data_IF_670180906623
#
_entry.id   IF_670180906623
#
_cell.length_a   1.000
_cell.length_b   1.000
_cell.length_c   1.000
_cell.angle_alpha   90.00
_cell.angle_beta   90.00
_cell.angle_gamma   90.00
#
_symmetry.space_group_name_H-M   'P 1'
#
loop_
_entity.id
_entity.type
_entity.pdbx_description
1 polymer ?
#
# COMPACT_ATOMS: atom_id res chain seq x y z
N UNK A 1 -22.74 -24.11 -4.31
CA UNK A 1 -23.22 -23.12 -5.07
C UNK A 1 -22.00 -23.10 -6.35
N UNK A 2 -21.91 -23.00 -7.16
CA UNK A 2 -20.81 -22.94 -8.57
C UNK A 2 -20.27 -21.59 -8.94
N UNK A 3 -19.50 -21.05 -8.81
CA UNK A 3 -18.81 -19.98 -9.34
C UNK A 3 -18.23 -20.49 -10.45
N UNK A 4 -18.59 -19.59 -11.53
CA UNK A 4 -17.68 -19.59 -12.85
C UNK A 4 -16.20 -18.85 -13.02
N UNK A 5 -15.97 -18.01 -12.08
CA UNK A 5 -14.83 -17.36 -11.79
C UNK A 5 -14.88 -16.26 -10.44
N UNK A 6 -13.85 -16.42 -9.89
CA UNK A 6 -13.35 -14.92 -8.74
C UNK A 6 -12.33 -14.36 -8.83
N UNK A 7 -12.54 -13.15 -8.67
CA UNK A 7 -11.98 -11.78 -9.04
C UNK A 7 -11.69 -11.42 -7.30
N UNK A 8 -10.27 -10.90 -7.62
CA UNK A 8 -9.72 -10.41 -6.30
C UNK A 8 -9.15 -9.24 -6.22
N UNK A 9 -9.47 -8.00 -5.57
CA UNK A 9 -8.71 -6.90 -5.49
C UNK A 9 -7.55 -7.82 -4.64
N UNK A 10 -6.30 -6.55 -4.83
CA UNK A 10 -4.74 -7.14 -5.03
C UNK A 10 -4.67 -6.76 -3.52
N UNK A 11 -4.58 -5.26 -3.00
CA UNK A 11 -3.93 -4.30 -2.06
C UNK A 11 -4.82 -4.73 -1.01
N UNK A 12 -4.09 -5.33 0.46
CA UNK A 12 -4.91 -5.46 1.50
C UNK A 12 -6.05 -6.77 1.31
N UNK A 13 -6.19 -7.45 0.47
CA UNK A 13 -6.83 -8.70 -0.17
C UNK A 13 -5.68 -9.67 -0.61
N UNK A 14 -4.86 -10.05 -1.55
CA UNK A 14 -4.02 -10.68 -1.62
C UNK A 14 -2.31 -10.48 -1.20
N UNK A 15 -2.27 -9.36 -1.15
CA UNK A 15 -0.91 -8.62 -0.73
C UNK A 15 -1.32 -7.84 0.51
N UNK A 16 -0.27 -7.87 1.48
CA UNK A 16 -0.28 -6.71 2.56
C UNK A 16 0.81 -6.07 2.26
N UNK A 17 0.27 -4.65 0.99
CA UNK A 17 1.24 -3.63 0.69
C UNK A 17 0.99 -2.68 1.36
N UNK A 18 0.33 -2.50 2.49
CA UNK A 18 0.57 -1.34 3.46
C UNK A 18 2.35 -1.11 3.47
N UNK A 19 3.11 -1.47 3.81
CA UNK A 19 4.60 -1.20 4.16
C UNK A 19 5.25 -0.85 2.73
N UNK A 20 4.72 -1.49 1.75
CA UNK A 20 5.91 -1.15 0.56
C UNK A 20 4.97 0.13 -0.17
N UNK A 21 3.95 0.57 0.13
CA UNK A 21 2.64 1.53 -0.55
C UNK A 21 3.42 2.69 0.32
N UNK A 22 3.67 2.79 1.79
CA UNK A 22 3.93 3.51 2.53
C UNK A 22 5.48 4.02 2.77
N UNK A 23 6.38 3.08 2.26
CA UNK A 23 8.04 3.41 1.91
C UNK A 23 8.05 4.14 0.52
N UNK A 24 7.38 4.11 0.19
CA UNK A 24 6.93 4.04 -1.70
C UNK A 24 6.81 6.08 -1.22
N UNK A 25 5.36 6.24 -0.88
CA UNK A 25 5.16 7.50 -0.83
C UNK A 25 5.75 8.10 0.78
N UNK A 26 6.91 7.71 1.13
CA UNK A 26 7.50 8.75 2.16
C UNK A 26 8.94 8.98 1.66
N UNK A 27 9.37 8.05 0.70
CA UNK A 27 10.30 8.53 -0.23
C UNK A 27 9.88 9.13 -1.45
N UNK A 28 8.80 9.65 -1.87
CA UNK A 28 8.61 10.67 -2.77
C UNK A 28 8.46 12.05 -2.03
N UNK A 29 7.97 11.82 -0.85
CA UNK A 29 8.00 13.17 0.37
C UNK A 29 9.59 13.62 0.97
N UNK A 30 10.27 12.67 0.30
CA UNK A 30 11.76 12.73 0.62
C UNK A 30 12.33 13.88 -0.37
N UNK A 31 11.80 13.45 -1.88
CA UNK A 31 12.37 14.10 -3.10
C UNK A 31 11.89 15.05 -3.18
N UNK A 32 10.54 15.29 -2.83
CA UNK A 32 9.94 16.39 -2.68
C UNK A 32 10.24 17.70 -1.66
N UNK A 33 11.21 17.10 -1.01
CA UNK A 33 11.64 18.40 0.40
C UNK A 33 10.42 17.99 1.74
N UNK A 34 9.63 17.47 1.36
CA UNK A 34 9.09 16.88 3.30
C UNK A 34 9.15 16.33 3.59
N UNK A 35 8.50 16.16 4.96
CA UNK A 35 8.93 15.66 6.16
C UNK A 35 8.24 13.97 6.02
N UNK A 36 8.85 12.79 6.02
CA UNK A 36 8.29 11.39 5.71
C UNK A 36 7.05 11.04 7.04
N UNK A 37 6.26 10.52 7.08
CA UNK A 37 5.55 9.91 7.76
C UNK A 37 6.18 8.41 8.75
N UNK A 38 5.20 9.28 9.93
CA UNK A 38 5.96 7.78 11.08
C UNK A 38 5.16 6.53 10.95
N UNK A 39 5.28 5.17 10.86
CA UNK A 39 4.48 4.44 11.24
C UNK A 39 2.98 4.52 11.69
N UNK A 40 2.66 5.00 12.86
CA UNK A 40 1.92 5.60 13.66
C UNK A 40 1.40 6.51 12.98
N UNK A 41 1.47 6.96 11.68
CA UNK A 41 0.31 7.79 10.72
C UNK A 41 0.56 7.60 9.68
N UNK A 42 0.67 6.63 9.17
CA UNK A 42 0.58 5.37 8.11
C UNK A 42 -0.91 4.94 8.45
#
# INVERSE_FOLDING_TARGET
>A
MRYRAVLFDLDGTLVDSIPDIAQAVNHMLEEMGHPTLSPQKI
#
